data_IF_497532558125
#
_entry.id   IF_497532558125
#
_cell.length_a   1.000
_cell.length_b   1.000
_cell.length_c   1.000
_cell.angle_alpha   90.00
_cell.angle_beta   90.00
_cell.angle_gamma   90.00
#
_symmetry.space_group_name_H-M   'P 1'
#
loop_
_entity.id
_entity.type
_entity.pdbx_description
1 polymer ?
#
# COMPACT_ATOMS: atom_id res chain seq x y z
N UNK A 1 -8.95 -23.41 8.54
CA UNK A 1 -8.38 -23.20 7.37
C UNK A 1 -8.73 -21.88 6.88
N UNK A 2 -7.96 -20.77 6.87
CA UNK A 2 -8.30 -19.54 5.97
C UNK A 2 -8.13 -19.71 4.54
N UNK A 3 -9.21 -19.62 4.03
CA UNK A 3 -9.04 -19.37 2.70
C UNK A 3 -8.17 -18.45 2.17
N UNK A 4 -7.54 -18.70 1.13
CA UNK A 4 -6.67 -17.74 0.31
C UNK A 4 -7.52 -17.00 -0.51
N UNK A 5 -8.00 -16.01 -0.45
CA UNK A 5 -8.27 -14.76 -1.18
C UNK A 5 -7.50 -14.27 -1.62
N UNK A 6 -8.02 -13.83 -2.88
CA UNK A 6 -7.63 -13.52 -4.08
C UNK A 6 -8.20 -11.55 -4.28
N UNK A 7 -7.07 -10.84 -4.31
CA UNK A 7 -7.31 -9.30 -4.76
C UNK A 7 -7.32 -9.15 -6.16
N UNK A 8 -8.19 -9.01 -6.95
CA UNK A 8 -7.85 -8.81 -8.53
C UNK A 8 -7.95 -7.20 -8.34
N UNK A 9 -6.42 -6.80 -9.17
CA UNK A 9 -6.51 -5.69 -10.06
C UNK A 9 -7.21 -6.26 -11.57
N UNK A 10 -8.55 -5.00 -11.68
CA UNK A 10 -9.00 -4.88 -12.88
C UNK A 10 -7.93 -4.52 -14.09
N UNK A 11 -7.96 -4.73 -15.39
CA UNK A 11 -7.70 -3.82 -16.51
C UNK A 11 -8.24 -2.58 -16.80
N UNK A 12 -9.17 -2.74 -16.34
CA UNK A 12 -10.33 -1.06 -16.30
C UNK A 12 -9.70 -0.26 -15.25
N UNK A 13 -9.17 -0.41 -14.02
CA UNK A 13 -8.73 0.19 -13.28
C UNK A 13 -7.13 0.23 -13.56
N UNK A 14 -6.70 -0.57 -13.80
CA UNK A 14 -5.16 -0.51 -14.30
C UNK A 14 -5.30 0.68 -15.73
N UNK A 15 -5.90 0.80 -16.75
CA UNK A 15 -6.44 2.27 -18.01
C UNK A 15 -6.70 3.25 -16.93
N UNK A 16 -7.54 3.40 -16.03
CA UNK A 16 -7.79 4.41 -15.37
C UNK A 16 -6.80 5.49 -14.79
N UNK A 17 -5.86 4.52 -13.84
CA UNK A 17 -4.20 4.94 -13.46
C UNK A 17 -3.69 5.45 -14.46
N UNK A 18 -3.28 4.91 -15.50
CA UNK A 18 -2.45 5.46 -16.87
C UNK A 18 -3.13 6.58 -17.49
N UNK A 19 -4.55 6.56 -17.56
CA UNK A 19 -4.80 7.84 -17.56
C UNK A 19 -5.06 9.01 -16.80
N UNK A 20 -5.09 8.68 -15.78
CA UNK A 20 -4.68 9.78 -14.40
C UNK A 20 -3.75 10.46 -14.22
N UNK A 21 -2.60 9.09 -14.46
CA UNK A 21 -1.03 10.03 -14.79
C UNK A 21 -0.58 10.73 -15.90
N UNK A 22 -1.41 10.26 -17.02
CA UNK A 22 -1.10 11.34 -17.99
C UNK A 22 -1.78 12.70 -17.86
N UNK A 23 -3.11 13.06 -17.08
CA UNK A 23 -4.03 13.98 -17.19
C UNK A 23 -3.66 15.18 -15.83
N UNK A 24 -3.19 14.39 -15.13
CA UNK A 24 -2.78 14.79 -13.71
C UNK A 24 -0.93 14.65 -13.75
N UNK A 25 0.25 15.29 -14.31
CA UNK A 25 1.25 15.03 -14.22
C UNK A 25 1.93 15.18 -12.59
N UNK A 26 1.11 15.82 -11.74
CA UNK A 26 1.16 16.10 -10.42
C UNK A 26 1.52 14.38 -9.52
N UNK A 27 2.17 14.40 -8.29
CA UNK A 27 1.65 12.88 -7.73
C UNK A 27 0.00 13.12 -7.60
N UNK A 28 -0.23 11.76 -7.02
CA UNK A 28 -1.93 11.70 -7.15
C UNK A 28 -1.79 10.26 -5.70
N UNK A 29 -2.89 10.17 -5.08
CA UNK A 29 -3.39 9.16 -4.58
C UNK A 29 -4.63 8.99 -4.09
N UNK A 30 -4.99 7.41 -4.16
CA UNK A 30 -6.62 6.89 -4.15
C UNK A 30 -6.56 5.85 -2.97
N UNK A 31 -7.70 5.80 -1.96
CA UNK A 31 -7.56 4.91 -1.39
C UNK A 31 -8.40 3.49 -2.43
N UNK A 32 -8.13 2.35 -2.22
CA UNK A 32 -8.50 1.14 -2.29
C UNK A 32 -9.03 0.19 -1.60
N UNK A 33 -10.20 -0.31 -2.28
CA UNK A 33 -11.04 -1.15 -1.44
C UNK A 33 -11.56 -2.65 -2.29
N UNK A 34 -12.16 -3.18 -1.62
CA UNK A 34 -13.01 -4.81 -2.42
C UNK A 34 -14.01 -4.47 -2.34
N UNK A 35 -14.91 -4.96 -3.57
CA UNK A 35 -15.65 -5.54 -3.90
C UNK A 35 -15.99 -6.84 -5.01
N UNK A 36 -16.72 -7.84 -3.71
CA UNK A 36 -16.40 -9.41 -4.30
C UNK A 36 -14.84 -9.78 -5.34
N UNK A 37 -13.88 -8.98 -4.17
CA UNK A 37 -12.46 -9.77 -4.50
C UNK A 37 -11.86 -8.45 -5.53
N UNK A 38 -12.70 -7.82 -6.26
CA UNK A 38 -11.81 -6.99 -7.02
C UNK A 38 -12.01 -5.34 -6.62
N UNK A 39 -10.85 -5.04 -6.93
CA UNK A 39 -10.11 -3.63 -6.34
C UNK A 39 -10.85 -2.90 -7.19
N UNK A 40 -11.43 -1.93 -6.27
CA UNK A 40 -11.74 -0.61 -6.73
C UNK A 40 -10.93 0.93 -5.87
N UNK A 41 -11.22 2.06 -6.61
CA UNK A 41 -10.15 2.84 -5.93
C UNK A 41 -11.36 4.07 -5.44
N UNK A 42 -11.08 4.92 -4.52
CA UNK A 42 -11.83 5.79 -3.95
C UNK A 42 -11.54 7.05 -3.29
N UNK A 43 -11.93 8.20 -3.03
CA UNK A 43 -11.49 9.21 -2.35
C UNK A 43 -9.61 9.83 -3.17
N UNK A 44 -10.10 10.05 -4.39
CA UNK A 44 -8.98 10.41 -5.33
C UNK A 44 -8.32 11.92 -4.89
N UNK A 45 -7.43 12.35 -4.54
CA UNK A 45 -6.42 13.27 -4.51
C UNK A 45 -5.08 13.89 -5.41
N UNK A 46 -5.31 14.97 -5.77
CA UNK A 46 -4.09 15.56 -5.93
C UNK A 46 -3.42 16.07 -5.19
N UNK A 47 -1.79 16.23 -5.14
CA UNK A 47 -0.64 16.17 -4.45
C UNK A 47 -0.22 17.67 -5.46
N UNK A 48 0.95 18.03 -4.48
CA UNK A 48 1.65 19.08 -5.29
C UNK A 48 3.49 18.55 -5.81
N UNK A 49 4.29 19.00 -5.94
CA UNK A 49 5.74 17.88 -6.61
C UNK A 49 6.10 17.73 -5.53
N UNK A 50 5.66 17.86 -4.24
CA UNK A 50 6.39 16.98 -3.02
C UNK A 50 5.68 16.79 -1.89
N UNK A 51 4.33 16.68 -1.84
CA UNK A 51 3.89 15.90 -0.72
C UNK A 51 2.05 15.74 -1.32
N UNK A 52 1.44 14.50 -0.85
CA UNK A 52 0.11 14.51 -0.92
C UNK A 52 -0.53 13.93 0.07
N UNK A 53 -1.17 14.35 0.50
CA UNK A 53 -2.38 13.97 1.71
C UNK A 53 -2.71 12.13 1.73
N UNK A 54 -2.57 11.88 2.78
CA UNK A 54 -3.04 10.59 2.81
C UNK A 54 -4.52 10.64 2.98
N UNK A 55 -4.54 9.22 2.40
CA UNK A 55 -6.03 8.87 2.63
C UNK A 55 -6.59 8.09 3.15
N UNK A 56 -7.37 8.64 4.41
CA UNK A 56 -7.89 7.96 5.37
C UNK A 56 -8.95 7.07 5.00
N UNK A 57 -8.95 5.66 5.40
CA UNK A 57 -9.77 4.72 5.63
C UNK A 57 -10.81 4.47 6.40
N UNK A 58 -10.14 4.87 7.53
CA UNK A 58 -11.48 4.79 8.69
C UNK A 58 -12.72 4.38 8.09
N UNK A 59 -13.83 3.73 8.43
CA UNK A 59 -14.76 3.44 8.34
C UNK A 59 -15.33 3.16 6.95
N UNK A 60 -14.41 3.26 5.79
CA UNK A 60 -14.38 2.36 4.71
C UNK A 60 -14.38 0.90 5.01
N UNK A 61 -15.81 0.65 4.11
CA UNK A 61 -15.92 -0.87 4.01
C UNK A 61 -15.33 -1.08 2.84
N UNK A 62 -14.53 -2.55 3.46
CA UNK A 62 -14.16 -3.37 2.98
C UNK A 62 -12.65 -3.07 2.21
N UNK A 63 -12.00 -1.99 3.20
CA UNK A 63 -10.69 -1.32 2.49
C UNK A 63 -9.57 -2.41 2.81
N UNK A 64 -8.70 -2.08 1.79
CA UNK A 64 -7.33 -2.82 1.58
C UNK A 64 -6.23 -2.14 1.77
N UNK A 65 -6.29 -0.68 1.19
CA UNK A 65 -4.87 0.01 1.12
C UNK A 65 -5.08 1.33 0.11
N UNK A 66 -3.88 1.37 -0.50
CA UNK A 66 -4.04 2.74 -1.40
C UNK A 66 -2.84 2.86 -2.74
N UNK A 67 -3.49 3.39 -3.59
CA UNK A 67 -2.25 3.93 -4.68
C UNK A 67 -1.70 5.04 -4.80
N UNK A 68 -0.47 4.66 -5.39
CA UNK A 68 0.44 6.52 -4.91
C UNK A 68 0.64 6.67 -6.51
N UNK A 69 0.69 7.62 -7.02
CA UNK A 69 1.35 8.14 -8.27
C UNK A 69 2.55 8.86 -7.92
N UNK A 70 4.05 8.41 -8.34
CA UNK A 70 5.12 9.32 -8.66
C UNK A 70 5.39 9.62 -9.75
N UNK A 71 5.51 10.91 -10.46
CA UNK A 71 5.79 11.25 -11.85
C UNK A 71 7.06 11.19 -12.57
N UNK A 72 7.95 10.24 -11.75
CA UNK A 72 9.55 9.97 -12.26
C UNK A 72 9.25 8.36 -12.65
N UNK A 73 10.16 8.03 -13.71
CA UNK A 73 10.23 6.96 -14.32
C UNK A 73 10.53 6.09 -12.97
N UNK A 74 10.54 4.34 -13.00
CA UNK A 74 10.29 3.17 -12.17
C UNK A 74 12.19 3.14 -12.39
N UNK A 75 12.46 2.75 -11.10
CA UNK A 75 13.61 2.10 -10.57
C UNK A 75 12.96 0.84 -10.44
N UNK A 76 14.08 -0.01 -11.31
CA UNK A 76 14.29 -1.63 -10.79
C UNK A 76 13.94 -1.82 -9.65
N UNK A 77 13.63 -1.41 -8.55
CA UNK A 77 13.55 -1.63 -7.50
C UNK A 77 12.05 -1.66 -6.81
N UNK A 78 11.57 -3.01 -6.45
CA UNK A 78 9.85 -3.06 -6.61
C UNK A 78 9.08 -2.78 -4.68
N UNK A 79 10.41 -2.13 -4.33
CA UNK A 79 10.05 -1.55 -2.47
C UNK A 79 9.47 -0.35 -2.95
N UNK A 80 8.23 0.14 -2.30
CA UNK A 80 7.89 1.54 -1.56
C UNK A 80 9.22 2.04 -1.23
N UNK A 81 8.84 3.30 -0.97
CA UNK A 81 10.42 4.09 -0.29
C UNK A 81 10.20 3.87 1.31
N UNK A 82 11.20 3.59 2.04
CA UNK A 82 11.11 4.04 3.40
C UNK A 82 10.03 4.76 4.05
N UNK A 83 9.96 5.77 3.75
CA UNK A 83 8.90 6.86 3.85
C UNK A 83 7.21 6.67 3.58
N UNK A 84 7.19 5.68 2.69
CA UNK A 84 6.07 5.09 2.09
C UNK A 84 5.52 3.89 3.31
N UNK A 85 6.55 2.85 3.31
CA UNK A 85 6.59 2.07 4.36
C UNK A 85 6.16 2.93 5.54
N UNK A 86 7.00 4.09 6.20
CA UNK A 86 6.68 4.69 7.37
C UNK A 86 5.31 4.93 7.50
N UNK A 87 4.66 5.34 6.50
CA UNK A 87 3.69 5.88 5.77
C UNK A 87 2.12 5.26 6.56
N UNK A 88 2.64 4.02 6.03
CA UNK A 88 1.76 3.53 5.56
C UNK A 88 1.71 2.38 6.66
N UNK A 89 2.52 1.76 7.62
CA UNK A 89 2.24 1.15 8.90
C UNK A 89 2.39 1.92 9.92
N UNK A 90 2.30 3.50 9.82
CA UNK A 90 1.81 4.51 11.44
C UNK A 90 0.40 5.10 10.89
N UNK A 91 -0.02 5.26 9.45
CA UNK A 91 -1.36 6.14 9.06
C UNK A 91 -2.44 5.15 8.96
N UNK A 92 -2.27 4.52 8.03
CA UNK A 92 -3.18 3.47 7.03
C UNK A 92 -3.65 2.39 7.21
N UNK A 93 -2.34 1.39 8.41
CA UNK A 93 -2.63 -0.14 8.32
C UNK A 93 -3.52 -0.28 9.75
N UNK A 94 -3.91 0.63 10.50
CA UNK A 94 -4.46 0.53 11.69
C UNK A 94 -6.13 0.33 11.11
N UNK A 95 -6.75 0.90 10.06
CA UNK A 95 -7.90 1.32 9.54
C UNK A 95 -7.96 -0.21 8.86
N UNK A 96 -7.36 -1.28 8.37
CA UNK A 96 -7.71 -2.25 7.27
C UNK A 96 -8.04 -3.74 8.76
N UNK A 97 -9.14 -3.88 8.13
CA UNK A 97 -9.62 -4.99 8.95
C UNK A 97 -8.67 -6.71 9.24
N UNK A 98 -9.16 -7.05 10.41
CA UNK A 98 -7.85 -8.02 10.51
C UNK A 98 -7.35 -9.38 9.70
N UNK A 99 -8.30 -9.82 9.31
CA UNK A 99 -8.67 -10.74 7.56
C UNK A 99 -8.14 -10.56 6.54
N UNK A 100 -7.66 -8.92 6.28
CA UNK A 100 -6.95 -8.82 5.14
C UNK A 100 -5.66 -8.97 4.76
N UNK A 101 -4.82 -8.73 4.21
CA UNK A 101 -3.42 -8.35 3.84
C UNK A 101 -3.66 -7.01 3.22
N UNK A 102 -3.21 -5.95 3.79
CA UNK A 102 -3.65 -4.64 2.91
C UNK A 102 -2.45 -4.34 1.89
N UNK A 103 -2.44 -4.20 0.77
CA UNK A 103 -1.83 -3.80 -0.47
C UNK A 103 -1.46 -2.29 -0.36
N UNK A 104 -0.30 -1.82 -1.09
CA UNK A 104 -0.50 -0.48 -1.34
C UNK A 104 0.58 -0.66 -3.04
N UNK A 105 0.01 0.51 -3.65
CA UNK A 105 0.51 0.45 -5.06
C UNK A 105 1.74 1.67 -5.55
N UNK A 106 2.39 1.49 -6.27
CA UNK A 106 3.09 2.66 -6.71
C UNK A 106 2.68 2.90 -8.11
N UNK A 107 2.46 4.31 -8.99
CA UNK A 107 2.45 4.14 -10.80
C UNK A 107 3.41 5.15 -10.70
N UNK A 108 3.99 4.61 -11.96
CA UNK A 108 4.71 5.66 -12.45
C UNK A 108 4.51 5.96 -13.97
N UNK A 109 5.00 7.04 -14.21
CA UNK A 109 5.17 7.65 -15.95
C UNK A 109 5.26 6.87 -17.01
N UNK A 110 6.42 5.80 -17.21
CA UNK A 110 6.25 4.91 -17.93
C UNK A 110 5.34 4.22 -18.26
N UNK A 111 4.17 3.73 -17.20
CA UNK A 111 3.28 2.50 -17.88
C UNK A 111 3.64 1.65 -16.64
N UNK A 112 4.50 1.49 -15.79
CA UNK A 112 4.40 0.62 -14.97
C UNK A 112 4.36 0.94 -13.32
N UNK A 113 3.59 0.11 -13.03
CA UNK A 113 3.28 -0.13 -11.36
C UNK A 113 4.23 -1.10 -10.20
N UNK A 114 4.91 -0.78 -9.19
CA UNK A 114 5.18 -1.64 -8.17
C UNK A 114 4.27 -1.73 -7.07
N UNK A 115 4.19 -2.82 -6.86
CA UNK A 115 3.45 -3.46 -5.22
C UNK A 115 4.22 -3.60 -4.27
N UNK A 116 3.75 -3.56 -3.20
CA UNK A 116 3.87 -4.30 -1.71
C UNK A 116 2.71 -4.71 -1.44
N UNK A 117 2.64 -5.82 -0.68
CA UNK A 117 1.55 -6.56 0.65
C UNK A 117 2.30 -6.87 1.55
N UNK A 118 1.69 -6.37 2.98
CA UNK A 118 1.82 -6.50 4.23
C UNK A 118 1.02 -7.51 4.55
N UNK A 119 1.92 -8.04 5.88
CA UNK A 119 1.09 -9.12 6.49
C UNK A 119 -0.41 -8.79 7.07
N UNK A 120 -1.10 -9.33 7.26
CA UNK A 120 -2.38 -9.04 7.99
C UNK A 120 -1.96 -8.46 9.46
N UNK A 121 -3.12 -7.83 9.92
CA UNK A 121 -2.90 -6.55 11.14
C UNK A 121 -2.82 -7.61 12.72
N UNK A 122 -3.24 -8.52 12.60
CA UNK A 122 -2.39 -8.91 14.01
C UNK A 122 -1.31 -9.48 13.67
N UNK A 123 -0.50 -9.54 12.56
CA UNK A 123 1.19 -9.88 12.68
C UNK A 123 1.87 -9.04 12.80
N UNK A 124 1.44 -7.36 11.81
CA UNK A 124 2.29 -6.68 12.30
C UNK A 124 1.95 -5.90 13.54
N UNK A 125 0.96 -5.81 14.08
CA UNK A 125 0.62 -5.47 15.22
C UNK A 125 1.30 -6.24 16.47
N UNK A 126 1.28 -7.26 16.07
CA UNK A 126 2.29 -7.84 17.48
C UNK A 126 3.79 -7.55 17.10
N UNK A 127 4.62 -7.44 15.63
CA UNK A 127 5.60 -6.97 15.67
C UNK A 127 6.11 -5.30 16.42
N UNK A 128 4.64 -4.92 15.93
CA UNK A 128 5.11 -3.16 16.10
C UNK A 128 5.29 -3.26 17.57
N UNK A 129 4.16 -4.09 18.45
CA UNK A 129 4.30 -3.86 19.75
C UNK A 129 5.42 -4.44 21.11
N UNK A 130 6.26 -5.54 19.70
CA UNK A 130 7.40 -6.05 20.42
C UNK A 130 8.38 -4.71 20.38
N UNK A 131 8.38 -3.90 18.96
CA UNK A 131 9.33 -2.85 19.16
C UNK A 131 8.86 -1.81 19.62
N UNK A 132 7.41 -1.59 20.05
CA UNK A 132 7.31 -0.79 21.04
C UNK A 132 7.91 -0.33 22.51
N UNK A 133 7.89 -2.16 22.61
CA UNK A 133 8.43 -2.45 24.30
C UNK A 133 9.90 -2.47 24.14
N UNK A 134 10.28 -2.87 23.06
CA UNK A 134 11.84 -2.30 23.54
C UNK A 134 12.72 -0.84 23.21
N UNK A 135 11.61 0.39 22.79
CA UNK A 135 11.84 1.58 22.42
C UNK A 135 11.42 1.76 24.00
N UNK A 136 10.73 0.77 24.99
CA UNK A 136 10.19 1.54 26.38
C UNK A 136 9.00 2.19 26.45
N UNK A 137 8.06 1.87 25.38
CA UNK A 137 6.98 1.85 25.41
C UNK A 137 6.90 3.70 25.44
N UNK A 138 7.50 4.53 24.89
CA UNK A 138 7.37 6.05 24.82
C UNK A 138 6.96 6.34 23.32
N UNK A 139 5.81 7.35 23.46
CA UNK A 139 4.64 7.66 22.26
C UNK A 139 5.82 8.46 21.28
N UNK A 140 6.52 8.93 21.98
CA UNK A 140 7.74 9.96 20.93
C UNK A 140 8.20 9.16 20.37
N UNK A 141 8.41 7.95 20.29
CA UNK A 141 9.23 7.15 19.61
C UNK A 141 8.35 6.31 18.90
N UNK A 142 6.64 6.39 18.50
CA UNK A 142 6.50 5.46 17.39
C UNK A 142 6.43 5.80 16.02
N UNK A 143 6.80 6.69 15.49
CA UNK A 143 7.92 6.76 14.24
C UNK A 143 9.11 5.98 13.88
N UNK A 144 9.75 6.06 14.94
CA UNK A 144 11.33 4.73 15.18
C UNK A 144 10.65 3.16 15.28
N UNK A 145 9.39 3.56 16.10
CA UNK A 145 9.47 1.88 16.08
C UNK A 145 8.48 1.58 14.74
N UNK A 146 7.47 2.44 14.40
CA UNK A 146 7.13 2.11 12.91
C UNK A 146 8.18 1.87 11.40
N UNK A 147 9.34 2.53 11.56
CA UNK A 147 10.59 2.14 10.64
C UNK A 147 10.98 0.92 11.38
N UNK A 148 11.66 1.14 12.65
CA UNK A 148 12.10 -0.69 13.23
C UNK A 148 10.89 -2.01 12.64
N UNK A 149 9.61 -1.66 12.76
CA UNK A 149 8.72 -2.42 12.52
C UNK A 149 8.74 -2.70 10.98
N UNK A 150 9.04 -1.86 10.25
CA UNK A 150 8.79 -2.06 8.63
C UNK A 150 10.15 -2.86 8.13
N UNK A 151 11.36 -2.25 8.57
CA UNK A 151 12.89 -3.28 8.63
C UNK A 151 12.58 -4.40 8.90
N UNK A 152 11.93 -4.55 10.03
CA UNK A 152 12.13 -5.80 10.57
C UNK A 152 11.41 -6.96 9.55
N UNK A 153 9.96 -6.85 9.10
CA UNK A 153 9.49 -7.32 8.46
C UNK A 153 10.36 -7.11 6.64
N UNK A 154 10.60 -6.21 6.24
CA UNK A 154 11.63 -6.73 5.12
C UNK A 154 12.44 -7.58 5.32
N UNK A 155 13.25 -7.41 6.30
CA UNK A 155 14.44 -8.61 7.09
C UNK A 155 14.03 -9.63 6.64
N UNK A 156 12.34 -10.08 7.74
CA UNK A 156 11.63 -11.26 7.82
C UNK A 156 11.42 -11.85 5.88
N UNK A 157 11.23 -11.57 5.52
CA UNK A 157 10.71 -11.50 4.07
C UNK A 157 8.94 -11.68 3.90
N UNK A 158 8.24 -10.89 4.97
CA UNK A 158 6.97 -11.18 5.57
C UNK A 158 6.18 -9.85 4.77
N UNK A 159 7.09 -8.99 3.28
CA UNK A 159 6.21 -7.97 2.93
C UNK A 159 6.50 -8.59 1.47
N UNK A 160 5.57 -8.95 0.89
CA UNK A 160 5.40 -9.52 -1.04
C UNK A 160 5.70 -8.42 -1.80
N UNK A 161 5.95 -8.67 -2.78
CA UNK A 161 6.72 -7.20 -3.45
C UNK A 161 6.43 -7.89 -5.35
N UNK A 162 6.49 -6.41 -5.93
CA UNK A 162 6.39 -7.17 -6.95
C UNK A 162 6.71 -5.46 -8.23
N UNK A 163 6.50 -5.79 -9.70
CA UNK A 163 6.37 -4.80 -10.40
C UNK A 163 5.86 -5.46 -11.63
N UNK A 164 4.63 -4.83 -12.33
CA UNK A 164 3.82 -5.06 -13.39
C UNK A 164 3.60 -3.94 -14.36
N UNK A 165 3.55 -4.15 -15.68
CA UNK A 165 3.37 -3.07 -16.96
C UNK A 165 1.90 -3.09 -16.55
N UNK A 166 1.42 -1.46 -16.54
CA UNK A 166 -0.44 -1.18 -16.75
C UNK A 166 -0.97 -2.08 -17.92
N UNK A 167 -2.37 -2.30 -17.87
CA UNK A 167 -3.03 -2.00 -19.24
C UNK A 167 -2.78 -3.53 -20.00
N UNK A 168 -2.06 -4.42 -19.54
CA UNK A 168 -2.27 -5.50 -20.17
C UNK A 168 -2.85 -6.87 -19.93
N UNK A 169 -3.61 -6.89 -19.06
CA UNK A 169 -4.46 -7.78 -18.22
C UNK A 169 -4.73 -7.34 -17.17
N UNK A 170 -5.89 -8.13 -16.49
CA UNK A 170 -6.05 -8.50 -15.19
C UNK A 170 -5.22 -8.61 -14.39
N UNK A 171 -4.79 -8.55 -13.12
CA UNK A 171 -3.59 -8.90 -12.04
C UNK A 171 -4.17 -9.91 -10.81
N UNK A 172 -3.85 -11.01 -10.47
CA UNK A 172 -4.42 -11.30 -9.24
C UNK A 172 -3.43 -11.39 -8.06
N UNK A 173 -3.52 -11.20 -6.95
CA UNK A 173 -2.96 -11.15 -5.88
C UNK A 173 -2.95 -12.19 -5.12
N UNK A 174 -2.56 -13.00 -4.52
CA UNK A 174 -2.55 -14.24 -3.88
C UNK A 174 -2.29 -13.84 -2.22
N UNK A 175 -3.35 -13.75 -1.18
CA UNK A 175 -3.27 -13.02 -0.06
C UNK A 175 -2.53 -14.06 1.05
N UNK A 176 -1.60 -13.73 1.91
CA UNK A 176 -1.23 -14.67 2.52
C UNK A 176 -1.30 -14.59 4.28
#
# INVERSE_FOLDING_TARGET
MNAIRRYILPLSLQVEWFKAAKIYPTEWVAGLKLKDEVIEWFNFKLGDEHEVEFIDLKGVLNAVGTVHYHPYEHSLRPIPSIEDGLAWIYLSYWEIPDNRNPIFFIVFSDGYSSWAMFPKPPLLRRVWKEEFEKAGMKREREEEVSLNTFMRLLKEDLIKTGIFQLGRRDIEFSTF
#
